data_IF_928482411524
#
_entry.id   IF_928482411524
#
_cell.length_a   1.000
_cell.length_b   1.000
_cell.length_c   1.000
_cell.angle_alpha   90.00
_cell.angle_beta   90.00
_cell.angle_gamma   90.00
#
_symmetry.space_group_name_H-M   'P 1'
#
loop_
_entity.id
_entity.type
_entity.pdbx_description
1 polymer ?
#
# COMPACT_ATOMS: atom_id res chain seq x y z
N UNK A 1 -19.05 53.32 1.23
CA UNK A 1 -19.86 53.35 0.10
C UNK A 1 -20.36 51.67 0.03
N UNK A 2 -21.68 51.35 0.54
CA UNK A 2 -22.65 51.42 -0.01
C UNK A 2 -23.34 51.05 -1.26
N UNK A 3 -23.63 49.57 -1.55
CA UNK A 3 -24.87 49.41 -1.85
C UNK A 3 -25.41 47.76 -1.63
N UNK A 4 -26.74 47.46 -0.63
CA UNK A 4 -27.38 46.41 -0.63
C UNK A 4 -28.56 46.33 -2.04
N UNK A 5 -28.54 45.38 -2.13
CA UNK A 5 -30.50 45.48 -2.79
C UNK A 5 -30.97 43.85 -2.84
N UNK A 6 -31.81 43.51 -1.28
CA UNK A 6 -32.70 42.69 -1.14
C UNK A 6 -33.66 42.65 -1.94
N UNK A 7 -34.60 41.85 -2.57
CA UNK A 7 -35.75 41.20 -2.93
C UNK A 7 -35.86 39.44 -3.32
N UNK A 8 -36.55 39.19 -2.69
CA UNK A 8 -38.13 39.10 -1.78
C UNK A 8 -38.95 38.95 -3.27
N UNK A 9 -40.36 37.86 -2.77
CA UNK A 9 -41.25 37.65 -3.30
C UNK A 9 -41.45 36.34 -4.18
N UNK A 10 -42.60 35.51 -4.07
CA UNK A 10 -43.62 35.39 -3.21
C UNK A 10 -44.37 33.80 -4.00
N UNK A 11 -45.09 33.03 -3.53
CA UNK A 11 -45.69 31.81 -2.96
C UNK A 11 -46.90 32.13 -4.53
N UNK A 12 -47.22 30.94 -4.50
CA UNK A 12 -48.62 30.36 -4.98
C UNK A 12 -48.91 28.35 -4.74
N UNK A 13 -49.85 28.68 -3.69
CA UNK A 13 -50.45 27.42 -3.97
C UNK A 13 -51.38 27.34 -4.90
N UNK A 14 -51.39 25.74 -5.23
CA UNK A 14 -53.14 25.61 -6.36
C UNK A 14 -53.31 24.05 -5.41
N UNK A 15 -54.63 23.98 -4.47
CA UNK A 15 -55.00 22.78 -4.19
C UNK A 15 -55.87 22.76 -5.23
N UNK A 16 -56.04 21.18 -5.72
CA UNK A 16 -57.31 20.56 -6.68
C UNK A 16 -57.34 19.68 -5.89
N UNK A 17 -58.79 19.42 -5.13
CA UNK A 17 -59.28 18.33 -5.11
C UNK A 17 -60.81 17.93 -6.45
N UNK A 18 -60.46 16.54 -6.52
CA UNK A 18 -61.94 16.50 -7.46
C UNK A 18 -62.04 14.96 -6.86
N UNK A 19 -63.29 14.21 -6.69
CA UNK A 19 -63.92 13.63 -5.87
C UNK A 19 -64.32 12.30 -6.90
N UNK A 20 -64.26 11.26 -6.33
CA UNK A 20 -65.25 9.76 -6.75
C UNK A 20 -66.07 9.92 -7.80
N UNK A 21 -65.92 8.62 -8.48
CA UNK A 21 -66.99 7.72 -8.74
C UNK A 21 -66.93 6.46 -9.02
N UNK A 22 -67.69 5.68 -7.87
CA UNK A 22 -67.80 4.13 -7.40
C UNK A 22 -68.25 3.36 -8.72
N UNK A 23 -67.73 2.12 -8.83
CA UNK A 23 -68.57 1.58 -9.60
C UNK A 23 -67.87 -0.16 -9.39
N UNK A 24 -69.36 -0.59 -8.68
CA UNK A 24 -68.82 -2.09 -8.23
C UNK A 24 -69.20 -3.58 -9.14
N UNK A 25 -68.68 -3.99 -9.61
CA UNK A 25 -68.86 -5.47 -10.15
C UNK A 25 -67.86 -6.80 -9.52
N UNK A 26 -68.21 -7.70 -9.23
CA UNK A 26 -67.32 -8.94 -8.55
C UNK A 26 -67.10 -10.07 -9.17
N UNK A 27 -65.91 -10.62 -8.70
CA UNK A 27 -65.39 -12.06 -9.27
C UNK A 27 -64.61 -12.36 -10.10
N UNK A 28 -63.48 -13.18 -9.69
CA UNK A 28 -62.08 -13.50 -10.24
C UNK A 28 -61.32 -13.57 -9.30
N UNK A 29 -61.25 -13.96 -8.11
CA UNK A 29 -59.59 -14.63 -7.34
C UNK A 29 -59.33 -15.75 -8.06
N UNK A 30 -58.07 -15.24 -9.01
CA UNK A 30 -56.73 -15.97 -9.13
C UNK A 30 -56.09 -15.37 -8.30
N UNK A 31 -55.26 -16.86 -7.59
CA UNK A 31 -53.97 -16.52 -6.63
C UNK A 31 -52.90 -15.91 -7.53
N UNK A 32 -52.55 -14.63 -6.90
CA UNK A 32 -51.53 -13.82 -7.20
C UNK A 32 -50.26 -14.77 -6.97
N UNK A 33 -49.41 -15.60 -7.64
CA UNK A 33 -48.18 -16.31 -7.31
C UNK A 33 -47.05 -14.84 -6.74
N UNK A 34 -46.98 -15.20 -5.32
CA UNK A 34 -45.84 -14.08 -4.72
C UNK A 34 -44.80 -14.48 -5.58
N UNK A 35 -44.59 -13.33 -6.08
CA UNK A 35 -43.01 -13.18 -6.77
C UNK A 35 -42.02 -13.23 -5.97
N UNK A 36 -41.07 -13.86 -5.71
CA UNK A 36 -40.03 -13.93 -4.31
C UNK A 36 -39.21 -12.99 -4.17
N UNK A 37 -39.56 -12.03 -2.92
CA UNK A 37 -39.18 -10.99 -2.56
C UNK A 37 -37.38 -11.69 -2.36
N UNK A 38 -36.79 -11.25 -3.36
CA UNK A 38 -35.46 -11.44 -2.99
C UNK A 38 -34.84 -10.70 -2.53
N UNK A 39 -34.61 -10.78 -1.30
CA UNK A 39 -33.62 -10.08 0.08
C UNK A 39 -32.40 -10.02 -0.36
N UNK A 40 -32.39 -8.44 -1.84
CA UNK A 40 -30.52 -8.78 -1.66
C UNK A 40 -30.26 -8.02 -0.96
N UNK A 41 -29.16 -9.04 0.14
CA UNK A 41 -28.02 -8.04 0.88
C UNK A 41 -27.55 -7.10 0.56
N UNK A 42 -27.28 -6.33 0.96
CA UNK A 42 -26.46 -5.16 0.68
C UNK A 42 -24.87 -6.15 0.06
N UNK A 43 -24.86 -5.87 -0.83
CA UNK A 43 -23.30 -6.21 -1.35
C UNK A 43 -22.09 -5.27 -0.39
N UNK A 44 -21.47 -6.42 0.24
CA UNK A 44 -20.32 -5.80 1.32
C UNK A 44 -19.61 -4.86 0.36
N UNK A 45 -19.48 -3.83 0.59
CA UNK A 45 -18.02 -2.77 -0.15
C UNK A 45 -16.83 -3.22 0.87
N UNK A 46 -16.01 -3.83 0.02
CA UNK A 46 -14.47 -3.79 0.37
C UNK A 46 -13.78 -2.42 0.42
N UNK A 47 -13.22 -1.62 1.61
CA UNK A 47 -12.25 -1.10 1.44
C UNK A 47 -10.70 -1.33 1.45
N UNK A 48 -10.56 -0.90 0.31
CA UNK A 48 -8.67 -1.17 -0.10
C UNK A 48 -8.01 0.32 -0.08
N UNK A 49 -6.79 0.21 1.02
CA UNK A 49 -5.85 1.13 1.19
C UNK A 49 -4.79 1.20 0.39
N UNK A 50 -3.84 1.62 0.21
CA UNK A 50 -2.46 2.01 -0.02
C UNK A 50 -1.62 3.32 1.13
N UNK A 51 -0.16 2.59 1.27
CA UNK A 51 0.45 3.65 1.21
C UNK A 51 1.12 4.63 0.55
N UNK A 52 1.60 5.98 1.11
CA UNK A 52 1.65 6.88 0.26
C UNK A 52 2.92 6.76 -0.87
N UNK A 53 3.31 5.73 -1.56
CA UNK A 53 4.08 5.54 -2.83
C UNK A 53 3.51 4.50 -3.79
N UNK A 54 3.81 4.86 -5.05
CA UNK A 54 3.27 4.44 -6.46
C UNK A 54 2.97 2.60 -6.38
N UNK A 55 4.24 2.06 -5.56
CA UNK A 55 4.76 0.65 -6.02
C UNK A 55 3.48 0.12 -5.38
N UNK A 56 2.89 0.88 -3.77
CA UNK A 56 2.09 0.16 -2.93
C UNK A 56 0.75 0.14 -3.31
N UNK A 57 0.59 1.77 -4.06
CA UNK A 57 -0.26 1.62 -4.79
C UNK A 57 -1.30 0.62 -6.14
N UNK A 58 0.10 0.38 -6.81
CA UNK A 58 -0.19 -0.78 -8.17
C UNK A 58 -0.35 -1.98 -7.13
N UNK A 59 0.14 -2.29 -6.20
CA UNK A 59 -0.38 -3.63 -5.62
C UNK A 59 -1.67 -3.69 -4.85
N UNK A 60 -2.10 -2.47 -4.29
CA UNK A 60 -3.19 -2.22 -3.81
C UNK A 60 -4.49 -2.45 -4.55
N UNK A 61 -3.98 -1.44 -6.13
CA UNK A 61 -4.72 -1.89 -7.59
C UNK A 61 -5.01 -3.25 -8.25
N UNK A 62 -4.40 -4.17 -8.03
CA UNK A 62 -3.87 -5.78 -8.70
C UNK A 62 -4.82 -6.21 -7.53
N UNK A 63 -5.25 -5.89 -6.35
CA UNK A 63 -6.65 -6.64 -5.35
C UNK A 63 -7.34 -5.83 -6.13
N UNK A 64 -7.87 -4.76 -5.85
CA UNK A 64 -9.31 -4.23 -6.09
C UNK A 64 -9.96 -4.72 -7.80
N UNK A 65 -9.07 -4.63 -8.19
CA UNK A 65 -9.21 -4.99 -9.68
C UNK A 65 -9.70 -6.59 -10.05
N UNK A 66 -9.01 -7.59 -9.44
CA UNK A 66 -9.41 -9.07 -9.36
C UNK A 66 -10.17 -9.07 -8.30
N UNK A 67 -10.87 -8.67 -7.14
CA UNK A 67 -11.97 -8.30 -6.41
C UNK A 67 -13.28 -7.78 -7.42
N UNK A 68 -13.23 -7.01 -8.14
CA UNK A 68 -14.32 -6.01 -8.73
C UNK A 68 -14.47 -7.44 -10.31
N UNK A 69 -13.23 -8.43 -10.68
CA UNK A 69 -13.44 -8.89 -11.99
C UNK A 69 -14.27 -10.30 -11.02
N UNK A 70 -14.53 -10.49 -10.21
CA UNK A 70 -15.16 -11.76 -9.29
C UNK A 70 -16.43 -11.00 -8.94
N UNK A 71 -16.84 -9.96 -9.26
CA UNK A 71 -18.05 -9.24 -9.06
C UNK A 71 -18.49 -8.36 -7.26
N UNK A 72 -17.33 -8.11 -6.77
CA UNK A 72 -17.32 -7.87 -5.46
C UNK A 72 -17.02 -6.04 -5.58
N UNK A 73 -17.89 -5.76 -4.43
CA UNK A 73 -17.36 -3.95 -4.42
C UNK A 73 -16.18 -3.85 -3.98
N UNK A 74 -15.75 -2.88 -4.79
CA UNK A 74 -14.60 -2.33 -3.66
C UNK A 74 -14.29 -0.45 -4.19
N UNK A 75 -13.94 0.13 -2.79
CA UNK A 75 -14.03 1.71 -2.64
C UNK A 75 -12.07 0.91 -1.99
N UNK A 76 -11.64 2.50 -2.99
CA UNK A 76 -10.39 2.88 -2.75
C UNK A 76 -9.98 3.93 -2.20
N UNK A 77 -8.99 3.48 -0.97
CA UNK A 77 -8.35 5.16 -0.28
C UNK A 77 -7.41 4.19 -0.49
N UNK A 78 -6.38 5.21 -1.09
CA UNK A 78 -4.65 5.41 -2.07
C UNK A 78 -3.82 6.48 -1.56
N UNK A 79 -2.79 6.25 -1.41
CA UNK A 79 -1.52 7.20 -0.51
C UNK A 79 -2.26 7.99 0.87
N UNK A 80 -2.66 7.02 1.71
CA UNK A 80 -3.00 7.67 2.32
C UNK A 80 -2.03 8.44 3.58
N UNK A 81 -0.79 7.62 3.78
CA UNK A 81 0.34 8.16 4.31
C UNK A 81 1.33 6.84 4.74
N UNK A 82 2.38 6.89 5.88
CA UNK A 82 2.74 6.11 6.70
C UNK A 82 1.80 5.49 7.51
N UNK A 83 2.44 4.23 8.20
CA UNK A 83 1.88 3.11 9.09
C UNK A 83 1.45 3.95 10.33
N UNK A 84 1.98 4.96 10.56
CA UNK A 84 1.24 5.77 11.78
C UNK A 84 -0.15 6.08 11.73
N UNK A 85 -0.51 6.68 10.08
CA UNK A 85 -1.69 7.33 9.52
C UNK A 85 -2.55 6.43 9.47
N UNK A 86 -2.61 5.00 8.87
CA UNK A 86 -3.58 4.16 8.00
C UNK A 86 -3.49 2.86 9.39
N UNK A 87 -2.93 2.37 10.23
CA UNK A 87 -3.12 1.00 10.64
C UNK A 87 -4.12 1.23 11.73
N UNK A 88 -4.18 2.85 12.39
CA UNK A 88 -5.46 3.21 13.34
C UNK A 88 -6.82 2.87 12.49
N UNK A 89 -6.98 3.50 11.32
CA UNK A 89 -8.39 3.18 10.71
C UNK A 89 -8.30 1.65 9.94
N UNK A 90 -7.23 0.94 10.24
CA UNK A 90 -7.35 -0.59 9.39
C UNK A 90 -7.37 -1.63 10.69
N UNK A 91 -6.92 -1.37 12.00
CA UNK A 91 -7.60 -1.67 13.12
C UNK A 91 -9.02 -1.24 13.75
N UNK A 92 -9.49 -0.52 13.29
CA UNK A 92 -10.85 -0.25 13.35
C UNK A 92 -11.80 -0.48 12.09
N UNK A 93 -11.09 -1.13 11.02
CA UNK A 93 -12.19 -2.08 10.42
C UNK A 93 -13.17 -0.53 9.03
N UNK A 94 -11.75 0.28 8.86
CA UNK A 94 -12.20 1.15 8.01
C UNK A 94 -11.75 1.02 6.52
N UNK A 95 -10.16 0.25 6.37
CA UNK A 95 -9.99 -0.23 6.08
C UNK A 95 -9.79 -1.93 5.89
N UNK A 96 -10.23 -2.37 4.64
CA UNK A 96 -10.36 -3.90 4.93
C UNK A 96 -9.59 -4.77 4.35
N UNK A 97 -8.34 -3.98 3.52
CA UNK A 97 -7.75 -4.72 2.46
C UNK A 97 -6.15 -3.73 2.61
N UNK A 98 -5.24 -4.47 2.92
CA UNK A 98 -3.96 -3.49 2.93
C UNK A 98 -2.80 -4.05 2.64
N UNK A 99 -1.92 -3.54 1.47
CA UNK A 99 -0.48 -4.00 1.08
C UNK A 99 0.31 -4.19 2.09
N UNK A 100 0.80 -4.80 2.83
CA UNK A 100 2.13 -4.36 3.49
C UNK A 100 3.36 -5.24 3.44
N UNK A 101 4.41 -5.19 4.04
CA UNK A 101 5.30 -5.70 3.79
C UNK A 101 5.70 -6.55 5.59
N UNK A 102 5.88 -7.28 5.23
CA UNK A 102 5.98 -8.55 6.79
C UNK A 102 7.11 -8.15 7.30
N UNK A 103 8.16 -7.86 6.88
CA UNK A 103 9.23 -7.47 8.63
C UNK A 103 8.76 -6.15 8.60
N UNK A 104 8.53 -5.21 7.90
CA UNK A 104 8.77 -3.63 8.90
C UNK A 104 7.27 -3.65 9.44
N UNK A 105 6.24 -4.44 9.17
CA UNK A 105 5.11 -4.39 9.91
C UNK A 105 5.34 -4.93 11.03
N UNK A 106 6.20 -6.21 11.24
CA UNK A 106 6.32 -7.14 12.29
C UNK A 106 7.42 -5.87 13.33
N UNK A 107 7.99 -5.11 12.90
CA UNK A 107 8.99 -4.92 13.59
C UNK A 107 8.28 -3.12 14.18
N UNK A 108 7.20 -2.58 13.21
CA UNK A 108 6.31 -1.93 13.97
C UNK A 108 5.17 -2.34 15.36
N UNK A 109 5.10 -3.37 15.23
CA UNK A 109 4.20 -4.12 16.36
C UNK A 109 5.16 -4.68 17.37
N UNK A 110 6.23 -5.40 16.91
CA UNK A 110 7.55 -5.48 17.67
C UNK A 110 8.55 -5.65 17.47
N UNK A 111 9.10 -4.57 17.98
CA UNK A 111 10.28 -3.71 18.11
C UNK A 111 11.70 -4.78 18.36
N UNK A 112 11.06 -5.75 19.10
CA UNK A 112 11.96 -6.63 19.56
C UNK A 112 12.51 -8.14 19.23
N UNK A 113 11.61 -8.35 18.11
CA UNK A 113 11.77 -9.51 17.40
C UNK A 113 12.79 -10.03 17.19
N UNK A 114 12.94 -11.33 17.05
CA UNK A 114 14.09 -11.98 16.99
C UNK A 114 14.04 -12.64 15.01
N UNK A 115 13.01 -13.18 15.04
CA UNK A 115 12.60 -13.21 13.66
C UNK A 115 13.12 -12.81 12.61
N UNK A 116 14.34 -13.44 11.86
CA UNK A 116 15.15 -13.34 10.44
C UNK A 116 15.09 -14.12 9.48
N UNK A 117 14.23 -15.13 9.38
CA UNK A 117 13.71 -15.88 8.06
C UNK A 117 12.54 -15.65 7.41
N UNK A 118 12.07 -15.29 6.23
CA UNK A 118 10.78 -15.03 6.26
C UNK A 118 9.20 -15.54 6.73
N UNK A 119 9.91 -16.79 6.89
CA UNK A 119 9.00 -18.34 7.30
C UNK A 119 8.46 -17.43 8.98
N UNK A 120 9.90 -17.07 9.92
CA UNK A 120 9.66 -16.66 10.98
C UNK A 120 8.90 -15.43 11.40
N UNK A 121 9.12 -14.53 10.57
CA UNK A 121 8.77 -13.34 10.18
C UNK A 121 7.30 -12.95 10.02
N UNK A 122 7.01 -14.15 8.71
CA UNK A 122 4.87 -14.25 8.56
C UNK A 122 4.60 -15.09 9.95
N UNK A 123 5.14 -15.84 10.48
CA UNK A 123 4.88 -16.22 11.81
C UNK A 123 4.56 -15.27 12.80
N UNK A 124 5.78 -14.74 13.20
CA UNK A 124 5.59 -13.98 14.57
C UNK A 124 4.35 -12.21 13.93
N UNK A 125 4.60 -12.03 12.69
CA UNK A 125 3.72 -10.78 12.67
C UNK A 125 2.15 -11.16 12.95
N UNK A 126 1.96 -12.78 12.50
CA UNK A 126 0.19 -13.28 12.90
C UNK A 126 0.29 -13.30 13.95
N UNK A 127 1.48 -13.46 15.18
CA UNK A 127 0.90 -13.31 16.42
C UNK A 127 0.73 -11.97 17.12
N UNK A 128 1.09 -10.93 16.28
CA UNK A 128 1.60 -9.39 16.74
C UNK A 128 -0.13 -8.43 16.57
N UNK A 129 -0.32 -9.12 15.50
CA UNK A 129 -1.17 -8.17 14.89
C UNK A 129 -2.68 -7.70 15.66
N UNK A 130 -3.26 -6.68 15.64
CA UNK A 130 -4.31 -6.38 16.23
C UNK A 130 -5.24 -7.27 15.81
N UNK A 131 -6.54 -7.72 17.09
CA UNK A 131 -7.97 -8.62 16.64
C UNK A 131 -8.24 -7.97 16.22
N UNK A 132 -8.85 -9.00 15.16
CA UNK A 132 -9.59 -8.54 13.97
C UNK A 132 -8.90 -8.53 12.85
N UNK A 133 -7.85 -8.44 12.82
CA UNK A 133 -6.91 -8.34 11.37
C UNK A 133 -6.37 -9.67 11.15
N UNK A 134 -6.05 -10.36 10.22
CA UNK A 134 -5.03 -11.21 9.98
C UNK A 134 -4.26 -10.93 8.27
N UNK A 135 -2.83 -11.30 8.50
CA UNK A 135 -2.30 -11.83 7.06
C UNK A 135 -2.80 -12.77 5.92
N UNK A 136 -2.74 -12.55 5.02
CA UNK A 136 -2.93 -13.90 3.51
C UNK A 136 -1.55 -14.01 3.68
N UNK A 137 -1.51 -15.15 2.90
CA UNK A 137 -0.51 -15.51 2.14
C UNK A 137 0.50 -14.53 1.44
N UNK A 138 1.96 -14.37 1.64
CA UNK A 138 2.83 -13.13 1.79
C UNK A 138 2.87 -13.70 0.07
N UNK A 139 3.72 -12.82 -1.07
CA UNK A 139 3.73 -13.01 -2.23
C UNK A 139 5.54 -13.56 -2.51
N UNK A 140 5.98 -13.98 -3.26
CA UNK A 140 7.25 -13.69 -3.14
C UNK A 140 7.55 -12.50 -3.70
N UNK A 141 7.11 -11.44 -4.04
CA UNK A 141 8.03 -10.49 -4.16
C UNK A 141 8.02 -9.21 -2.88
N UNK A 142 9.32 -9.00 -3.04
CA UNK A 142 10.06 -8.55 -1.90
C UNK A 142 10.06 -6.94 -2.47
N UNK A 143 9.65 -5.43 -1.20
CA UNK A 143 9.97 -4.59 -1.60
C UNK A 143 10.64 -4.05 -0.33
N UNK A 144 11.74 -3.99 -0.11
CA UNK A 144 12.95 -3.82 1.37
C UNK A 144 13.40 -2.11 1.16
N UNK A 145 13.41 -1.57 2.33
CA UNK A 145 14.33 -0.65 2.43
C UNK A 145 15.71 -1.03 2.30
N UNK A 146 16.16 -0.27 2.26
CA UNK A 146 17.70 -0.64 1.13
C UNK A 146 18.41 0.83 0.91
N UNK A 147 19.58 0.81 1.65
CA UNK A 147 20.72 1.71 1.59
C UNK A 147 21.26 2.09 0.29
N UNK A 148 21.01 3.04 -0.48
CA UNK A 148 21.71 2.94 -1.79
C UNK A 148 22.60 4.14 -1.90
N UNK A 149 23.92 4.02 -2.29
CA UNK A 149 24.95 5.08 -2.60
C UNK A 149 25.36 5.12 -4.06
N UNK A 150 25.94 6.25 -4.54
CA UNK A 150 25.77 6.30 -5.74
C UNK A 150 27.48 4.82 -6.28
N UNK A 151 27.91 4.47 -7.54
CA UNK A 151 28.76 4.17 -7.72
C UNK A 151 30.20 4.34 -7.93
N UNK A 152 30.34 5.54 -8.10
CA UNK A 152 31.42 6.56 -8.02
C UNK A 152 31.84 6.58 -6.42
N UNK A 153 30.97 6.70 -5.52
CA UNK A 153 31.31 6.73 -4.12
C UNK A 153 31.17 5.01 -3.34
N UNK A 154 30.68 4.31 -3.98
CA UNK A 154 31.18 3.04 -3.61
C UNK A 154 32.56 2.59 -3.79
N UNK A 155 32.73 3.03 -5.22
CA UNK A 155 34.59 2.50 -5.51
C UNK A 155 35.24 3.47 -4.92
N UNK A 156 34.89 4.80 -4.51
CA UNK A 156 35.93 6.11 -3.86
C UNK A 156 36.02 4.65 -2.36
N UNK A 157 35.53 4.51 -1.51
CA UNK A 157 35.36 3.90 -0.31
C UNK A 157 35.57 2.33 -0.23
N UNK A 158 34.99 1.61 -1.45
CA UNK A 158 35.34 0.37 -1.33
C UNK A 158 34.25 0.02 -0.59
N UNK A 159 32.85 0.15 -0.64
CA UNK A 159 31.69 0.07 -0.40
C UNK A 159 30.83 -0.87 -1.03
N UNK A 160 30.69 -1.82 -0.03
CA UNK A 160 29.69 -3.12 -0.54
C UNK A 160 28.72 -3.65 0.18
N UNK A 161 28.92 -2.91 1.56
CA UNK A 161 27.54 -3.36 3.02
C UNK A 161 27.65 -2.19 3.57
N UNK A 162 26.74 -2.20 4.49
CA UNK A 162 26.27 -2.09 5.88
C UNK A 162 27.88 -1.40 6.69
N UNK A 163 28.47 -2.50 6.86
CA UNK A 163 29.42 -1.53 7.50
C UNK A 163 30.87 -1.30 7.08
N UNK A 164 30.38 -1.17 5.62
CA UNK A 164 31.66 -0.60 4.94
C UNK A 164 31.33 1.00 5.02
N UNK A 165 30.41 1.46 5.46
CA UNK A 165 29.99 3.31 5.72
C UNK A 165 30.81 3.69 6.90
N UNK A 166 31.43 2.88 7.35
CA UNK A 166 32.50 3.27 8.67
C UNK A 166 33.78 3.26 7.55
N UNK A 167 34.47 2.95 6.47
CA UNK A 167 35.65 3.90 5.91
C UNK A 167 35.24 4.92 5.04
N UNK A 168 34.23 5.13 4.68
CA UNK A 168 34.22 6.87 4.50
C UNK A 168 33.71 8.48 5.36
N UNK A 169 34.52 8.83 5.06
CA UNK A 169 33.99 9.81 5.47
C UNK A 169 33.04 10.61 6.96
N UNK A 170 33.16 10.73 7.85
CA UNK A 170 31.93 11.06 8.04
C UNK A 170 31.48 12.57 8.13
N UNK A 171 30.28 12.73 8.72
CA UNK A 171 28.80 12.49 8.97
C UNK A 171 28.28 11.82 7.19
N UNK A 172 27.92 10.96 7.52
CA UNK A 172 27.07 10.08 6.36
C UNK A 172 25.52 10.45 6.54
N UNK A 173 25.41 11.32 5.57
CA UNK A 173 23.34 11.79 5.42
C UNK A 173 23.02 10.87 4.84
N UNK A 174 21.77 10.50 5.16
CA UNK A 174 20.84 9.35 4.69
C UNK A 174 19.57 10.71 3.95
N UNK A 175 19.03 10.15 3.19
CA UNK A 175 18.28 11.04 2.58
C UNK A 175 16.87 9.73 2.74
N UNK A 176 15.94 9.58 3.40
CA UNK A 176 14.79 9.12 3.64
C UNK A 176 13.55 9.74 4.20
N UNK A 177 12.47 9.17 4.49
CA UNK A 177 10.73 9.92 4.81
C UNK A 177 11.65 10.11 6.69
N UNK A 178 11.08 10.85 7.17
CA UNK A 178 11.38 11.43 8.70
C UNK A 178 11.08 10.17 9.60
N UNK A 179 9.81 9.81 9.33
CA UNK A 179 9.93 8.27 10.42
C UNK A 179 11.13 7.69 10.41
N UNK A 180 11.71 7.19 9.54
CA UNK A 180 13.25 6.36 9.70
C UNK A 180 14.41 6.49 10.50
N UNK A 181 14.15 8.24 11.03
CA UNK A 181 14.71 8.12 12.04
C UNK A 181 14.28 7.33 13.60
N UNK A 182 13.04 7.11 13.18
CA UNK A 182 12.96 5.79 14.55
C UNK A 182 12.42 4.59 13.93
N UNK A 183 12.82 3.94 12.86
CA UNK A 183 12.73 2.41 12.35
C UNK A 183 13.93 2.01 13.35
N UNK A 184 14.07 0.45 13.43
CA UNK A 184 14.58 -0.18 14.08
C UNK A 184 15.92 -0.36 12.82
N UNK A 185 16.06 -0.49 11.26
CA UNK A 185 16.97 -0.40 10.65
C UNK A 185 17.40 1.18 9.89
N UNK A 186 17.52 2.11 10.89
CA UNK A 186 17.76 3.65 10.54
C UNK A 186 18.68 3.73 11.11
N UNK A 187 19.40 5.24 11.59
CA UNK A 187 20.05 5.15 12.36
C UNK A 187 20.46 4.85 13.50
N UNK A 188 19.75 4.10 14.68
CA UNK A 188 19.72 3.59 15.63
C UNK A 188 19.87 1.82 15.40
N UNK A 189 19.97 1.41 14.38
CA UNK A 189 20.09 0.20 13.77
C UNK A 189 21.35 0.47 13.50
N UNK A 190 21.81 1.16 12.54
CA UNK A 190 22.87 1.17 11.80
C UNK A 190 24.01 1.27 12.88
N UNK A 191 23.76 1.89 14.16
CA UNK A 191 25.43 2.32 14.96
C UNK A 191 24.84 1.22 16.05
N UNK A 192 23.92 0.29 16.18
CA UNK A 192 23.87 -1.04 17.32
C UNK A 192 24.25 -2.18 16.01
N UNK A 193 24.33 -2.01 15.06
CA UNK A 193 24.61 -3.71 14.19
C UNK A 193 25.77 -2.87 13.57
N UNK A 194 26.20 -2.39 13.23
CA UNK A 194 27.28 -2.04 12.33
C UNK A 194 28.45 -0.95 12.82
N UNK A 195 28.16 -0.24 13.80
CA UNK A 195 29.07 0.98 14.57
C UNK A 195 28.69 2.21 13.44
N UNK A 196 28.35 2.30 12.51
CA UNK A 196 27.91 3.55 11.75
C UNK A 196 26.97 4.74 12.41
N UNK A 197 27.66 5.73 12.34
CA UNK A 197 26.89 7.09 12.67
C UNK A 197 26.32 8.00 11.50
N UNK A 198 24.66 7.78 11.03
CA UNK A 198 24.40 8.59 9.88
C UNK A 198 23.18 9.67 10.35
N UNK A 199 23.30 10.42 9.42
CA UNK A 199 22.28 11.67 10.08
C UNK A 199 21.50 11.50 8.75
N UNK A 200 19.82 11.69 8.97
CA UNK A 200 18.69 11.61 7.91
C UNK A 200 18.38 12.55 7.70
N UNK A 201 18.59 12.89 6.25
CA UNK A 201 18.04 14.51 5.75
C UNK A 201 16.35 14.11 5.24
N UNK A 202 15.56 14.90 5.63
CA UNK A 202 14.29 14.37 5.79
C UNK A 202 13.54 14.80 4.08
N UNK A 203 13.37 14.16 3.49
CA UNK A 203 12.80 13.85 2.05
C UNK A 203 11.62 13.14 1.99
N UNK A 204 10.24 13.42 1.66
CA UNK A 204 8.69 12.47 2.43
C UNK A 204 8.55 12.43 0.95
N UNK A 205 8.65 11.40 -0.46
CA UNK A 205 8.64 11.32 -0.91
C UNK A 205 8.93 9.25 -1.46
N UNK A 206 9.11 8.65 0.31
CA UNK A 206 9.43 7.06 0.01
C UNK A 206 10.42 6.40 -1.03
N UNK A 207 11.40 7.44 -0.87
CA UNK A 207 12.78 6.51 -1.86
C UNK A 207 12.25 6.85 -3.39
N UNK A 208 11.44 8.39 -3.57
CA UNK A 208 11.19 8.71 -4.95
C UNK A 208 11.90 9.68 -5.72
N UNK A 209 11.19 10.35 -6.36
CA UNK A 209 12.06 11.24 -7.77
C UNK A 209 13.23 12.24 -6.87
N UNK A 210 12.43 12.92 -5.62
CA UNK A 210 13.48 13.47 -4.78
C UNK A 210 14.74 13.32 -4.27
N UNK A 211 14.55 12.11 -3.13
CA UNK A 211 15.45 11.02 -2.65
C UNK A 211 16.39 10.86 -3.86
N UNK A 212 15.93 10.37 -4.85
CA UNK A 212 17.17 10.10 -6.03
C UNK A 212 17.93 11.06 -6.13
N UNK A 213 17.26 12.05 -6.74
CA UNK A 213 17.96 13.33 -7.09
C UNK A 213 18.92 14.36 -5.85
N UNK A 214 18.50 13.95 -4.54
CA UNK A 214 19.42 14.15 -3.43
C UNK A 214 20.90 13.73 -3.18
N UNK A 215 20.86 12.07 -3.60
CA UNK A 215 21.39 11.48 -3.54
C UNK A 215 22.61 11.31 -5.09
N UNK A 216 21.65 11.90 -6.05
CA UNK A 216 22.72 11.89 -7.06
C UNK A 216 23.72 13.06 -7.64
N UNK A 217 22.62 14.13 -6.91
CA UNK A 217 23.77 15.57 -6.45
C UNK A 217 24.60 15.50 -5.66
N UNK A 218 24.36 14.53 -5.00
CA UNK A 218 25.87 14.45 -3.30
C UNK A 218 25.61 15.21 -2.39
N UNK A 219 23.96 15.85 -2.33
CA UNK A 219 23.50 16.48 -1.31
C UNK A 219 23.32 15.81 0.34
N UNK A 220 23.43 13.98 0.31
CA UNK A 220 23.69 12.93 0.92
C UNK A 220 24.33 11.81 0.32
N UNK A 221 24.71 11.15 1.26
CA UNK A 221 26.18 10.06 0.52
C UNK A 221 25.62 8.77 0.84
N UNK A 222 24.36 8.74 0.90
CA UNK A 222 23.19 7.41 0.86
C UNK A 222 21.89 7.99 1.02
N UNK A 223 20.91 7.20 0.18
CA UNK A 223 19.63 6.99 0.42
C UNK A 223 19.02 5.82 0.36
N UNK A 224 17.76 5.91 1.49
CA UNK A 224 16.93 4.90 1.60
C UNK A 224 16.00 4.94 0.14
N UNK A 225 16.10 3.96 -0.83
CA UNK A 225 15.22 4.00 -2.26
C UNK A 225 15.00 2.29 -2.03
N UNK A 226 13.56 1.80 -1.94
CA UNK A 226 13.20 0.53 -1.97
C UNK A 226 13.59 -0.80 -3.01
N UNK A 227 14.35 -1.59 -2.59
CA UNK A 227 14.41 -2.47 -3.65
C UNK A 227 14.15 -2.95 -4.63
N UNK A 228 12.60 -2.42 -4.70
CA UNK A 228 12.10 -3.09 -6.10
C UNK A 228 11.81 -1.35 -6.87
N UNK A 229 12.59 -0.57 -6.77
CA UNK A 229 12.32 0.51 -7.46
C UNK A 229 13.26 0.94 -8.72
N UNK A 230 13.00 0.80 -9.77
CA UNK A 230 13.25 0.88 -11.24
C UNK A 230 14.64 1.75 -10.83
N UNK A 231 14.55 3.06 -10.34
CA UNK A 231 15.63 4.33 -10.09
C UNK A 231 17.15 3.59 -9.64
N UNK A 232 17.46 2.56 -9.12
CA UNK A 232 18.46 1.75 -8.33
C UNK A 232 19.37 1.27 -9.50
N UNK A 233 18.37 0.81 -10.73
CA UNK A 233 19.11 -0.09 -11.80
C UNK A 233 19.24 1.28 -12.93
N UNK A 234 18.63 2.06 -12.89
CA UNK A 234 18.42 3.26 -14.18
C UNK A 234 19.79 4.15 -14.20
N UNK A 235 20.32 4.26 -12.49
CA UNK A 235 21.14 5.26 -12.34
C UNK A 235 22.57 4.59 -11.31
N UNK A 236 22.54 3.15 -11.75
CA UNK A 236 23.48 2.25 -11.53
C UNK A 236 23.82 2.47 -9.69
N UNK A 237 23.07 2.41 -9.15
CA UNK A 237 23.09 2.37 -7.71
C UNK A 237 23.60 1.86 -6.89
N UNK A 238 24.47 1.89 -6.22
CA UNK A 238 24.86 0.01 -5.08
C UNK A 238 23.92 0.16 -3.63
N UNK A 239 23.43 -0.93 -4.38
CA UNK A 239 23.01 -1.40 -2.89
C UNK A 239 23.65 -1.80 -1.93
N UNK A 240 23.70 -1.06 -0.91
CA UNK A 240 24.40 -1.93 0.22
C UNK A 240 24.15 -2.96 1.25
N UNK A 241 24.92 -4.20 1.03
CA UNK A 241 24.31 -5.93 1.34
C UNK A 241 24.41 -5.92 3.08
N UNK A 242 23.29 -5.90 3.54
CA UNK A 242 22.81 -6.19 4.85
C UNK A 242 23.27 -7.49 5.93
N UNK A 243 24.24 -7.87 6.33
CA UNK A 243 24.52 -9.59 6.52
C UNK A 243 24.21 -9.81 8.20
N UNK A 244 23.92 -8.37 8.50
CA UNK A 244 23.58 -8.73 9.73
C UNK A 244 22.04 -8.73 9.76
N UNK A 245 21.18 -8.94 9.02
CA UNK A 245 19.95 -9.01 9.02
C UNK A 245 19.01 -7.91 9.79
N UNK A 246 19.68 -6.47 9.82
CA UNK A 246 19.34 -5.77 10.44
C UNK A 246 17.88 -5.43 9.62
N UNK A 247 17.56 -4.94 8.56
CA UNK A 247 16.33 -5.10 7.52
C UNK A 247 16.22 -6.50 7.54
N UNK A 248 14.74 -6.61 8.28
CA UNK A 248 14.00 -7.98 8.10
C UNK A 248 13.42 -8.10 6.49
N UNK A 249 13.51 -9.74 6.24
CA UNK A 249 12.09 -10.11 4.61
C UNK A 249 11.30 -8.88 4.80
N UNK A 250 11.17 -8.80 3.89
CA UNK A 250 9.93 -7.46 3.37
C UNK A 250 9.35 -8.25 1.90
N UNK A 251 8.62 -9.35 2.35
CA UNK A 251 7.76 -9.85 1.17
C UNK A 251 6.19 -9.03 1.38
N UNK A 252 5.75 -9.00 0.43
CA UNK A 252 4.54 -8.04 0.01
C UNK A 252 3.58 -9.38 0.86
N UNK A 253 2.83 -8.62 1.86
CA UNK A 253 1.94 -9.81 2.22
C UNK A 253 0.44 -8.61 2.44
N UNK A 254 -0.48 -9.14 2.32
CA UNK A 254 -2.16 -8.04 2.41
C UNK A 254 -2.20 -8.58 4.07
N UNK A 255 -2.62 -7.71 4.69
CA UNK A 255 -3.40 -7.40 5.84
C UNK A 255 -4.92 -7.43 5.87
N UNK A 256 -5.52 -8.17 5.82
CA UNK A 256 -7.15 -7.99 6.08
C UNK A 256 -7.68 -8.06 7.08
N UNK A 257 -9.32 -7.37 7.27
CA UNK A 257 -10.16 -7.19 8.19
C UNK A 257 -11.19 -8.53 8.19
N UNK A 258 -11.83 -8.74 9.06
CA UNK A 258 -12.91 -10.05 9.48
C UNK A 258 -13.90 -10.01 7.96
N UNK A 259 -14.35 -9.02 7.42
CA UNK A 259 -15.11 -8.30 6.29
C UNK A 259 -14.46 -9.19 5.16
N UNK A 260 -13.15 -9.62 5.19
CA UNK A 260 -13.30 -9.96 3.47
C UNK A 260 -12.59 -11.51 4.70
N UNK A 261 -14.06 -12.43 3.82
CA UNK A 261 -14.01 -13.48 3.66
C UNK A 261 -13.47 -14.64 2.68
N UNK A 262 -13.16 -16.08 2.92
CA UNK A 262 -12.71 -17.00 2.34
C UNK A 262 -12.68 -16.99 1.00
N UNK A 263 -13.56 -16.32 0.07
CA UNK A 263 -13.53 -16.60 -1.16
C UNK A 263 -13.08 -15.10 -1.35
N UNK A 264 -13.28 -14.01 -1.03
CA UNK A 264 -12.43 -12.40 -1.16
C UNK A 264 -10.86 -12.72 -0.81
N UNK A 265 -10.54 -13.51 -0.14
CA UNK A 265 -9.40 -13.83 0.30
C UNK A 265 -8.56 -14.95 -0.91
N UNK A 266 -9.52 -15.54 -1.15
CA UNK A 266 -8.61 -16.82 -2.43
C UNK A 266 -8.56 -15.95 -3.53
N UNK A 267 -9.16 -14.79 -4.11
CA UNK A 267 -8.78 -13.71 -5.23
C UNK A 267 -7.49 -13.41 -4.71
N UNK A 268 -7.54 -12.54 -3.78
CA UNK A 268 -5.70 -11.98 -3.17
C UNK A 268 -5.32 -12.68 -3.48
N UNK A 269 -5.02 -13.66 -2.62
CA UNK A 269 -4.13 -14.93 -2.82
C UNK A 269 -3.68 -15.45 -4.18
N UNK A 270 -4.57 -15.57 -5.26
CA UNK A 270 -4.42 -15.82 -6.53
C UNK A 270 -3.66 -14.50 -7.37
N UNK A 271 -3.68 -13.29 -6.71
CA UNK A 271 -2.50 -11.91 -7.14
C UNK A 271 -1.04 -12.60 -6.54
N UNK A 272 -1.32 -12.54 -5.53
CA UNK A 272 0.10 -12.69 -4.51
C UNK A 272 1.16 -14.13 -4.93
N UNK A 273 0.19 -15.21 -5.41
CA UNK A 273 0.66 -16.98 -6.28
C UNK A 273 1.60 -16.31 -7.30
N UNK A 274 1.04 -15.33 -7.77
CA UNK A 274 2.12 -15.10 -8.92
C UNK A 274 2.77 -13.67 -9.22
N UNK A 275 2.93 -12.95 -8.00
CA UNK A 275 3.49 -11.95 -8.09
C UNK A 275 4.91 -11.98 -7.32
N UNK A 276 5.84 -11.87 -8.48
CA UNK A 276 7.52 -11.99 -7.97
C UNK A 276 7.95 -10.62 -7.55
N UNK A 277 9.16 -10.59 -7.32
CA UNK A 277 10.15 -9.75 -7.07
C UNK A 277 10.31 -8.96 -8.55
N UNK A 278 10.45 -9.80 -9.69
CA UNK A 278 10.91 -9.14 -10.76
C UNK A 278 9.61 -8.31 -11.52
N UNK A 279 8.38 -9.19 -11.47
CA UNK A 279 6.93 -8.52 -11.63
C UNK A 279 7.17 -7.34 -10.94
N UNK A 280 7.03 -7.13 -9.85
CA UNK A 280 6.76 -6.03 -8.86
C UNK A 280 7.71 -4.80 -9.89
N UNK A 281 9.21 -4.83 -10.12
CA UNK A 281 9.86 -4.06 -10.49
C UNK A 281 9.42 -3.49 -12.20
N UNK A 282 8.96 -4.75 -12.81
CA UNK A 282 8.36 -3.68 -14.54
C UNK A 282 6.94 -3.66 -14.06
N UNK A 283 6.44 -3.76 -13.03
CA UNK A 283 5.26 -2.79 -12.88
C UNK A 283 5.78 -1.83 -12.56
N UNK A 284 7.05 -1.48 -11.36
CA UNK A 284 7.08 0.25 -10.76
C UNK A 284 7.74 0.53 -12.44
N UNK A 285 8.61 0.19 -13.01
CA UNK A 285 9.24 0.52 -14.12
C UNK A 285 8.07 1.38 -14.87
N UNK A 286 6.78 0.44 -15.37
CA UNK A 286 6.14 0.88 -15.82
C UNK A 286 5.26 2.87 -15.09
N UNK A 287 5.02 2.53 -14.25
CA UNK A 287 4.72 3.62 -13.40
C UNK A 287 5.79 5.07 -13.32
N UNK A 288 7.03 4.69 -13.46
CA UNK A 288 8.36 5.69 -13.90
C UNK A 288 8.38 5.48 -14.83
N UNK A 289 8.90 5.09 -16.07
CA UNK A 289 8.79 5.40 -17.24
C UNK A 289 7.95 5.73 -17.61
N UNK A 290 7.16 5.55 -18.52
CA UNK A 290 5.57 5.31 -18.82
C UNK A 290 5.01 6.89 -18.28
N UNK A 291 4.72 6.60 -17.33
CA UNK A 291 4.03 7.33 -16.52
C UNK A 291 2.69 7.04 -16.26
N UNK A 292 2.02 5.65 -16.34
CA UNK A 292 0.83 5.34 -16.50
C UNK A 292 0.50 4.92 -14.83
N UNK A 293 -0.72 5.22 -14.99
CA UNK A 293 -1.67 4.97 -13.74
C UNK A 293 -1.46 3.53 -13.02
N UNK A 294 -1.54 3.69 -11.80
CA UNK A 294 -1.75 2.13 -10.90
C UNK A 294 -3.18 1.35 -11.84
N UNK A 295 -4.13 2.09 -12.41
CA UNK A 295 -5.43 1.64 -13.01
C UNK A 295 -4.92 0.75 -14.26
N UNK A 296 -4.01 1.20 -15.04
CA UNK A 296 -3.75 0.82 -16.18
C UNK A 296 -2.69 0.04 -15.85
N UNK A 297 -1.48 -0.14 -15.17
CA UNK A 297 -0.91 -1.07 -15.12
C UNK A 297 -1.27 -2.56 -14.30
N UNK A 298 -2.05 -1.89 -13.41
CA UNK A 298 -2.66 -3.37 -12.70
C UNK A 298 -3.71 -4.07 -13.38
N UNK A 299 -4.66 -3.46 -14.54
CA UNK A 299 -5.13 -3.95 -15.69
C UNK A 299 -4.96 -4.88 -16.39
N UNK A 300 -3.11 -4.35 -16.87
CA UNK A 300 -2.16 -4.85 -17.92
C UNK A 300 -1.76 -6.41 -17.76
N UNK A 301 -1.38 -6.21 -16.25
CA UNK A 301 -0.45 -7.45 -15.51
C UNK A 301 -1.78 -8.84 -15.48
N UNK A 302 -2.86 -8.01 -14.54
CA UNK A 302 -4.14 -9.05 -14.34
C UNK A 302 -4.97 -9.59 -15.81
N UNK A 303 -4.86 -9.19 -16.96
CA UNK A 303 -5.01 -9.50 -18.38
C UNK A 303 -4.28 -10.62 -18.61
N UNK A 304 -2.98 -10.34 -18.69
CA UNK A 304 -1.76 -11.41 -18.85
C UNK A 304 -1.69 -12.49 -18.00
N UNK A 305 -1.88 -12.58 -16.61
CA UNK A 305 -1.83 -13.40 -15.75
C UNK A 305 -3.30 -13.96 -15.49
N UNK A 306 -4.17 -13.98 -16.45
CA UNK A 306 -5.43 -14.28 -16.56
C UNK A 306 -5.99 -14.34 -15.27
N UNK A 307 -5.75 -13.18 -14.48
CA UNK A 307 -6.82 -13.23 -13.28
C UNK A 307 -8.37 -12.11 -13.19
N UNK A 308 -8.50 -11.67 -14.67
CA UNK A 308 -9.76 -10.78 -14.67
C UNK A 308 -10.61 -11.31 -16.21
N UNK A 309 -10.12 -13.11 -15.75
CA UNK A 309 -11.06 -13.86 -16.52
C UNK A 309 -12.13 -14.31 -16.22
#
# INVERSE_FOLDING_TARGET
MVTTVKRLLLALVALGTLAACSSTAPLGSTPMASAPTGTTTPATTLVIGSQAYYSNEIIAELYAQALEAKGLTVSRQYQIGQRETYLPDLAAGKIDVMPEYSGNLLQYYDKSTTATSPADVTAALAAVLPSGLRPLTAAAATDQDSYNVTADFAQQYGLSSLADLTKAPGPIKVAANSEFEKRPYGPQGLKKFYGVEVTVVPVEDSGGPLTVKALKDGTVQAADIYSADPSIGANKFVTLSDPKNMILPQNVVPIVSSKVDASAAAIIESVNAKLDTASLVALNQRSVTEQATSAVIAKAWLTEAGLLG
#
